data_IF_214091994929
#
_entry.id   IF_214091994929
#
_cell.length_a   1.000
_cell.length_b   1.000
_cell.length_c   1.000
_cell.angle_alpha   90.00
_cell.angle_beta   90.00
_cell.angle_gamma   90.00
#
_symmetry.space_group_name_H-M   'P 1'
#
loop_
_entity.id
_entity.type
_entity.pdbx_description
1 polymer ?
#
# COMPACT_ATOMS: atom_id res chain seq x y z
N UNK A 1 -1.04 -26.80 -18.68
CA UNK A 1 -1.12 -26.47 -17.06
C UNK A 1 -1.89 -25.23 -16.77
N UNK A 2 -3.06 -25.25 -15.85
CA UNK A 2 -3.86 -23.76 -15.73
C UNK A 2 -3.32 -23.90 -14.03
N UNK A 3 -2.49 -22.11 -14.02
CA UNK A 3 -2.62 -21.58 -12.62
C UNK A 3 -3.50 -21.87 -11.90
N UNK A 4 -3.93 -22.73 -11.14
CA UNK A 4 -5.21 -22.08 -9.99
C UNK A 4 -5.20 -20.56 -9.92
N UNK A 5 -5.71 -19.62 -10.09
CA UNK A 5 -6.27 -18.28 -9.41
C UNK A 5 -5.42 -18.73 -8.06
N UNK A 6 -4.22 -17.89 -8.05
CA UNK A 6 -3.41 -18.06 -6.63
C UNK A 6 -4.31 -17.09 -5.60
N UNK A 7 -4.99 -18.01 -4.66
CA UNK A 7 -6.17 -18.01 -3.61
C UNK A 7 -5.73 -17.00 -2.84
N UNK A 8 -6.47 -15.65 -2.48
CA UNK A 8 -6.40 -14.64 -1.67
C UNK A 8 -6.60 -15.11 -0.40
N UNK A 9 -5.31 -14.88 0.25
CA UNK A 9 -5.60 -15.91 1.46
C UNK A 9 -4.79 -15.42 2.46
N UNK A 10 -4.83 -15.44 4.30
CA UNK A 10 -3.89 -14.59 5.35
C UNK A 10 -2.38 -15.83 4.94
N UNK A 11 -2.83 -16.46 4.26
CA UNK A 11 -0.71 -17.12 3.81
C UNK A 11 -0.08 -16.86 2.85
N UNK A 12 -1.11 -16.80 1.44
CA UNK A 12 -0.46 -15.93 0.41
C UNK A 12 -0.41 -14.60 0.64
N UNK A 13 -0.99 -13.51 1.65
CA UNK A 13 -0.51 -12.28 1.71
C UNK A 13 0.86 -12.36 2.17
N UNK A 14 0.94 -13.60 3.46
CA UNK A 14 2.09 -13.26 4.56
C UNK A 14 3.11 -14.03 3.94
N UNK A 15 3.20 -14.62 2.46
CA UNK A 15 3.95 -14.87 1.72
C UNK A 15 4.84 -13.88 0.69
N UNK A 16 3.60 -13.26 0.38
CA UNK A 16 3.93 -12.30 -0.39
C UNK A 16 4.66 -11.11 -0.13
N UNK A 17 4.56 -10.58 1.02
CA UNK A 17 4.93 -9.12 2.08
C UNK A 17 6.03 -10.30 2.75
N UNK A 18 6.48 -10.95 3.09
CA UNK A 18 8.08 -11.92 3.48
C UNK A 18 8.53 -12.06 1.92
N UNK A 19 8.38 -12.13 0.81
CA UNK A 19 9.35 -12.09 -0.49
C UNK A 19 9.42 -10.92 -0.65
N UNK A 20 8.71 -10.02 -0.61
CA UNK A 20 8.61 -8.59 -0.94
C UNK A 20 9.68 -7.64 -0.26
N UNK A 21 9.52 -7.83 1.78
CA UNK A 21 10.63 -6.98 2.53
C UNK A 21 12.32 -7.69 2.74
N UNK A 22 12.05 -9.39 1.83
CA UNK A 22 13.13 -9.75 1.49
C UNK A 22 14.06 -9.23 0.20
N UNK A 23 13.31 -9.16 -0.76
CA UNK A 23 13.64 -8.32 -2.24
C UNK A 23 13.83 -6.82 -1.56
N UNK A 24 13.31 -6.22 -1.10
CA UNK A 24 13.84 -4.82 -0.87
C UNK A 24 14.79 -4.50 0.47
N UNK A 25 14.78 -5.60 1.31
CA UNK A 25 16.31 -5.79 1.86
C UNK A 25 17.58 -6.00 1.23
N UNK A 26 17.34 -7.15 0.32
CA UNK A 26 18.66 -7.47 -0.52
C UNK A 26 19.14 -6.29 -1.88
N UNK A 27 18.58 -5.41 -1.66
CA UNK A 27 18.79 -4.39 -2.91
C UNK A 27 19.95 -3.29 -1.95
N UNK A 28 20.92 -3.14 -2.67
CA UNK A 28 22.41 -2.93 -2.52
C UNK A 28 22.41 -1.37 -2.16
N UNK A 29 23.04 -0.82 -1.24
CA UNK A 29 23.20 0.82 -1.04
C UNK A 29 23.21 1.64 -1.88
N UNK A 30 23.64 1.21 -3.26
CA UNK A 30 24.20 2.54 -4.20
C UNK A 30 23.17 2.59 -5.37
N UNK A 31 21.81 2.62 -5.02
CA UNK A 31 20.77 2.81 -6.26
C UNK A 31 20.56 4.33 -6.01
N UNK A 32 20.42 4.93 -7.58
CA UNK A 32 19.87 6.33 -7.65
C UNK A 32 18.71 6.95 -7.26
N UNK A 33 18.56 8.23 -6.96
CA UNK A 33 17.98 8.88 -6.69
C UNK A 33 16.19 9.02 -7.49
N UNK A 34 15.59 8.74 -7.79
CA UNK A 34 14.41 8.23 -8.80
C UNK A 34 13.19 7.39 -9.09
N UNK A 35 12.56 7.07 -9.90
CA UNK A 35 11.72 6.14 -10.11
C UNK A 35 12.15 4.54 -9.77
N UNK A 36 13.85 4.79 -10.29
CA UNK A 36 14.39 3.22 -9.51
C UNK A 36 15.23 2.90 -8.57
N UNK A 37 14.82 3.90 -7.81
CA UNK A 37 14.90 3.66 -6.33
C UNK A 37 14.43 2.62 -5.84
N UNK A 38 15.08 1.91 -4.40
CA UNK A 38 15.00 1.16 -3.79
C UNK A 38 13.47 1.27 -3.41
N UNK A 39 12.78 2.54 -2.61
CA UNK A 39 11.95 3.13 -2.22
C UNK A 39 10.59 2.83 -3.13
N UNK A 40 11.03 3.74 -4.55
CA UNK A 40 10.10 3.52 -5.90
C UNK A 40 9.88 1.68 -5.86
N UNK A 41 10.88 1.17 -6.24
CA UNK A 41 10.55 -0.34 -6.04
C UNK A 41 9.35 -0.94 -5.03
N UNK A 42 9.84 -1.04 -3.86
CA UNK A 42 9.06 -1.43 -2.71
C UNK A 42 7.47 -0.24 -3.34
N UNK A 43 7.58 0.40 -3.00
CA UNK A 43 6.45 1.14 -3.00
C UNK A 43 5.45 0.65 -4.06
N UNK A 44 6.24 0.13 -5.44
CA UNK A 44 5.13 0.10 -6.91
C UNK A 44 4.72 -1.75 -5.97
N UNK A 45 5.54 -2.37 -6.00
CA UNK A 45 5.33 -3.73 -5.66
C UNK A 45 4.12 -3.99 -4.63
N UNK A 46 4.61 -2.68 -3.35
CA UNK A 46 2.99 -2.99 -1.84
C UNK A 46 2.37 -2.61 -2.67
N UNK A 47 2.16 -1.37 -3.41
CA UNK A 47 1.30 -1.07 -4.43
C UNK A 47 0.17 -2.18 -5.10
N UNK A 48 1.05 -3.14 -6.14
CA UNK A 48 0.32 -4.03 -6.80
C UNK A 48 -0.49 -5.20 -6.08
N UNK A 49 0.62 -5.28 -4.63
CA UNK A 49 -0.16 -6.33 -3.54
C UNK A 49 -1.31 -6.08 -3.47
N UNK A 50 -1.36 -4.86 -2.70
CA UNK A 50 -2.29 -4.14 -1.93
C UNK A 50 -3.49 -3.98 -2.97
N UNK A 51 -3.58 -3.42 -4.18
CA UNK A 51 -4.58 -2.85 -5.27
C UNK A 51 -5.25 -4.75 -5.71
N UNK A 52 -4.79 -5.72 -5.69
CA UNK A 52 -4.76 -6.58 -6.05
C UNK A 52 -6.09 -7.72 -4.66
N UNK A 53 -5.61 -7.29 -3.55
CA UNK A 53 -6.55 -7.68 -2.44
C UNK A 53 -8.19 -6.44 -2.03
N UNK A 54 -7.41 -5.68 -1.96
CA UNK A 54 -8.40 -4.81 -2.23
C UNK A 54 -9.71 -4.60 -3.38
N UNK A 55 -8.89 -4.43 -4.18
CA UNK A 55 -9.98 -4.91 -6.16
C UNK A 55 -10.68 -6.53 -5.57
N UNK A 56 -10.26 -7.43 -4.83
CA UNK A 56 -11.03 -8.54 -4.21
C UNK A 56 -11.73 -8.44 -3.38
N UNK A 57 -12.31 -6.96 -2.65
CA UNK A 57 -12.92 -7.30 -1.58
C UNK A 57 -12.38 -7.92 0.04
N UNK A 58 -11.14 -7.76 -0.17
CA UNK A 58 -10.05 -8.68 0.72
C UNK A 58 -9.16 -8.14 2.17
N UNK A 59 -9.88 -6.72 2.00
CA UNK A 59 -9.73 -6.24 2.95
C UNK A 59 -9.79 -6.61 5.09
N UNK A 60 -10.98 -7.64 4.53
CA UNK A 60 -10.84 -8.55 5.80
C UNK A 60 -9.30 -9.20 6.10
N UNK A 61 -8.80 -9.58 5.50
CA UNK A 61 -7.59 -10.24 6.09
C UNK A 61 -6.89 -9.00 6.10
N UNK A 62 -6.40 -7.94 6.00
CA UNK A 62 -5.49 -6.66 6.90
C UNK A 62 -6.44 -6.82 8.16
N UNK A 63 -7.65 -6.32 8.27
CA UNK A 63 -8.27 -6.13 9.56
C UNK A 63 -7.37 -7.43 10.96
N UNK A 64 -7.74 -8.79 9.90
CA UNK A 64 -7.36 -10.11 10.97
C UNK A 64 -5.98 -10.15 11.08
N UNK A 65 -5.18 -9.74 11.07
CA UNK A 65 -3.69 -9.66 10.18
C UNK A 65 -3.54 -8.31 11.46
N UNK A 66 -4.03 -7.52 11.81
CA UNK A 66 -3.72 -6.18 12.43
C UNK A 66 -4.32 -7.07 13.92
N UNK A 67 -5.35 -7.42 14.32
CA UNK A 67 -5.53 -7.96 15.43
C UNK A 67 -4.95 -8.59 16.00
N UNK A 68 -3.92 -9.39 15.52
CA UNK A 68 -3.48 -10.42 15.78
C UNK A 68 -1.84 -10.13 16.02
N UNK A 69 -1.76 -8.60 16.25
CA UNK A 69 -0.27 -8.23 16.40
C UNK A 69 -0.73 -7.42 17.62
N UNK A 70 -0.12 -7.94 18.93
CA UNK A 70 -0.43 -7.16 20.10
C UNK A 70 0.39 -5.53 19.76
N UNK A 71 1.45 -5.73 19.00
CA UNK A 71 1.90 -4.06 18.59
C UNK A 71 0.60 -3.15 17.62
N UNK A 72 -0.32 -3.71 17.45
CA UNK A 72 -0.68 -2.85 16.05
C UNK A 72 -2.21 -2.42 16.87
N UNK A 73 -1.93 -1.40 17.31
CA UNK A 73 -3.48 -0.34 17.65
C UNK A 73 -3.89 0.25 16.24
N UNK A 74 -4.93 -0.30 15.45
CA UNK A 74 -5.96 1.03 14.39
C UNK A 74 -6.26 1.34 15.62
N UNK A 75 -6.14 2.40 14.98
CA UNK A 75 -6.91 3.75 15.31
C UNK A 75 -8.96 3.66 14.54
N UNK A 76 -9.57 3.85 14.72
CA UNK A 76 -11.10 3.83 13.93
C UNK A 76 -11.21 4.27 12.70
N UNK A 77 -10.12 5.66 12.78
CA UNK A 77 -10.25 6.24 11.60
C UNK A 77 -9.26 5.25 10.64
N UNK A 78 -8.25 4.43 10.92
CA UNK A 78 -7.69 3.52 9.88
C UNK A 78 -8.70 3.27 8.66
N UNK A 79 -9.75 2.38 9.60
CA UNK A 79 -10.63 1.28 8.99
C UNK A 79 -11.45 1.72 7.87
N UNK A 80 -11.49 2.87 7.72
CA UNK A 80 -11.96 3.11 6.28
C UNK A 80 -10.88 3.73 5.06
N UNK A 81 -9.62 3.29 5.31
CA UNK A 81 -8.30 3.77 4.53
C UNK A 81 -7.81 2.38 4.36
N UNK A 82 -7.98 1.60 3.46
CA UNK A 82 -7.81 -0.11 2.61
C UNK A 82 -6.40 0.36 2.36
N UNK A 83 -5.70 0.96 2.10
CA UNK A 83 -4.33 0.84 1.56
C UNK A 83 -3.02 1.43 2.68
N UNK A 84 -3.33 2.13 3.70
CA UNK A 84 -3.09 2.61 5.08
C UNK A 84 -3.26 1.13 5.94
N UNK A 85 -4.52 0.68 5.93
CA UNK A 85 -4.40 -0.29 6.92
C UNK A 85 -3.81 -2.21 6.28
N UNK A 86 -3.61 -1.78 4.52
CA UNK A 86 -2.82 -2.54 4.62
C UNK A 86 -1.33 -2.43 4.42
N UNK A 87 -1.03 -1.21 4.76
CA UNK A 87 0.31 -1.20 4.89
C UNK A 87 0.69 -1.53 6.26
N UNK A 88 0.08 -1.25 7.06
CA UNK A 88 0.15 -1.86 8.53
C UNK A 88 -0.25 -3.41 8.62
N UNK A 89 -0.43 -4.24 7.89
CA UNK A 89 -0.84 -5.59 7.67
C UNK A 89 0.59 -6.20 7.61
N UNK A 90 1.61 -5.34 6.06
CA UNK A 90 2.71 -5.28 6.10
C UNK A 90 3.74 -5.38 7.01
N UNK A 91 3.74 -4.07 7.75
CA UNK A 91 4.79 -3.71 8.32
C UNK A 91 4.10 -3.77 10.36
N UNK A 92 4.28 -5.13 11.07
CA UNK A 92 4.39 -5.05 12.39
C UNK A 92 5.49 -4.09 13.24
N UNK A 93 6.68 -3.97 12.81
CA UNK A 93 7.74 -3.53 13.04
C UNK A 93 8.20 -1.90 12.73
N UNK A 94 8.97 -1.30 13.17
CA UNK A 94 8.94 0.25 12.77
C UNK A 94 10.00 0.67 11.28
N UNK A 95 10.43 -0.67 10.72
CA UNK A 95 11.19 -1.00 9.20
C UNK A 95 10.37 0.43 8.24
N UNK A 96 9.21 -0.02 8.46
CA UNK A 96 8.49 1.57 7.75
C UNK A 96 7.83 2.28 8.36
N UNK A 97 8.08 3.61 8.84
CA UNK A 97 7.88 4.99 9.51
C UNK A 97 6.21 5.25 9.59
N UNK A 98 5.51 5.14 10.71
CA UNK A 98 4.25 5.58 11.07
C UNK A 98 4.08 6.62 9.81
N UNK A 99 4.71 7.89 9.76
CA UNK A 99 4.23 8.86 8.84
C UNK A 99 4.91 8.54 7.23
N UNK A 100 5.50 7.48 6.91
CA UNK A 100 5.79 7.02 5.69
C UNK A 100 4.58 6.11 4.88
N UNK A 101 3.39 5.22 6.05
CA UNK A 101 2.76 4.62 5.99
C UNK A 101 1.51 5.09 6.11
N UNK A 102 1.51 6.67 6.06
CA UNK A 102 0.32 7.45 6.05
C UNK A 102 0.43 8.18 4.69
N UNK A 103 1.63 8.48 4.48
CA UNK A 103 1.93 9.71 3.01
C UNK A 103 1.78 8.10 1.96
N UNK A 104 2.42 7.05 1.79
CA UNK A 104 2.63 6.27 1.17
C UNK A 104 0.92 5.72 1.43
N UNK A 105 0.14 5.19 2.02
CA UNK A 105 -1.12 5.18 1.98
C UNK A 105 -2.16 6.15 1.07
N UNK A 106 -2.01 7.26 1.54
CA UNK A 106 -2.81 8.12 1.02
C UNK A 106 -2.01 8.77 -0.76
N UNK A 107 -0.73 8.19 -1.30
CA UNK A 107 -0.44 8.44 -1.82
C UNK A 107 -1.27 7.54 -3.23
N UNK A 108 -1.26 5.55 -2.52
CA UNK A 108 -1.47 4.85 -2.90
C UNK A 108 -2.91 4.61 -3.31
N UNK A 109 -3.91 5.28 -2.48
CA UNK A 109 -5.14 5.16 -2.43
C UNK A 109 -5.42 6.78 -3.74
N UNK A 110 -5.07 7.49 -3.12
CA UNK A 110 -5.48 8.62 -4.63
C UNK A 110 -4.73 8.15 -6.05
N UNK A 111 -4.03 7.01 -6.23
CA UNK A 111 -4.03 6.46 -7.40
C UNK A 111 -4.17 5.01 -7.76
N UNK A 112 -5.22 4.69 -6.86
CA UNK A 112 -6.02 3.34 -7.08
C UNK A 112 -7.66 4.05 -7.35
N UNK A 113 -7.72 5.20 -6.69
CA UNK A 113 -9.23 6.17 -7.10
C UNK A 113 -9.01 6.98 -8.67
N UNK A 114 -7.95 6.68 -8.87
CA UNK A 114 -7.66 7.79 -10.23
C UNK A 114 -7.43 6.25 -11.21
N UNK A 115 -7.26 4.88 -10.89
CA UNK A 115 -7.28 3.85 -12.00
C UNK A 115 -6.40 3.63 -12.59
N UNK A 116 -4.89 4.25 -11.74
CA UNK A 116 -3.41 3.89 -11.94
C UNK A 116 -2.72 2.46 -11.69
N UNK A 117 -2.05 2.18 -12.75
CA UNK A 117 -1.73 1.11 -12.80
C UNK A 117 0.05 0.87 -12.34
N UNK A 118 0.30 -0.24 -11.36
CA UNK A 118 1.60 -0.41 -10.69
C UNK A 118 2.67 0.23 -11.31
N UNK A 119 3.13 -0.18 -12.50
CA UNK A 119 4.28 0.49 -13.37
C UNK A 119 3.65 1.87 -13.87
N UNK A 120 3.10 2.45 -13.42
CA UNK A 120 3.01 4.44 -13.66
C UNK A 120 2.49 5.14 -12.12
N UNK A 121 2.52 4.11 -11.37
CA UNK A 121 2.49 4.91 -10.06
C UNK A 121 3.63 5.82 -9.16
N UNK A 122 4.64 5.20 -9.54
CA UNK A 122 5.71 6.45 -9.21
C UNK A 122 6.03 7.81 -10.14
N UNK A 123 5.81 7.47 -11.31
CA UNK A 123 5.36 8.80 -12.15
C UNK A 123 4.00 9.37 -11.60
N UNK A 124 3.17 9.16 -11.91
CA UNK A 124 1.56 9.71 -11.41
C UNK A 124 2.18 9.98 -9.70
N UNK A 125 3.13 9.90 -8.60
CA UNK A 125 2.94 10.19 -7.79
C UNK A 125 3.82 11.50 -7.78
N UNK A 126 4.51 11.37 -8.77
CA UNK A 126 5.61 12.64 -9.26
C UNK A 126 5.25 13.92 -9.90
N UNK A 127 4.20 13.14 -10.42
CA UNK A 127 3.25 14.91 -11.31
C UNK A 127 2.10 15.06 -10.42
N UNK A 128 1.37 14.24 -9.62
CA UNK A 128 0.56 14.66 -8.95
C UNK A 128 0.92 15.97 -7.88
N UNK A 129 1.94 16.06 -7.09
CA UNK A 129 2.77 17.02 -6.40
C UNK A 129 3.10 16.75 -4.90
N UNK A 130 3.09 17.17 -4.38
CA UNK A 130 3.82 16.89 -2.81
C UNK A 130 2.99 15.93 -2.07
N UNK A 131 3.13 15.31 -1.06
CA UNK A 131 2.49 15.07 -0.21
C UNK A 131 1.03 15.53 0.35
N UNK A 132 1.55 16.94 0.57
CA UNK A 132 0.22 17.54 1.43
C UNK A 132 -0.75 17.87 0.60
N UNK A 133 -0.29 18.02 -1.24
CA UNK A 133 -1.14 18.16 -2.00
C UNK A 133 -2.47 16.87 -2.46
N UNK A 134 -1.80 16.03 -2.70
CA UNK A 134 -2.48 14.95 -2.76
C UNK A 134 -3.04 13.77 -1.39
N UNK A 135 -2.68 14.70 -0.83
CA UNK A 135 -3.33 14.47 0.85
C UNK A 135 -5.18 14.95 0.53
N UNK A 136 -5.05 16.46 0.47
CA UNK A 136 -5.83 17.42 0.06
C UNK A 136 -6.56 17.09 -1.52
N UNK A 137 -6.36 16.55 -2.52
CA UNK A 137 -6.56 15.78 -3.74
C UNK A 137 -7.29 14.57 -3.01
N UNK A 138 -7.18 14.12 -2.62
CA UNK A 138 -7.67 12.66 -1.92
C UNK A 138 -8.87 12.78 -1.18
N UNK A 139 -8.67 14.25 -0.54
CA UNK A 139 -10.07 14.14 0.50
C UNK A 139 -11.31 15.08 -0.43
N UNK A 140 -10.42 15.96 -1.22
CA UNK A 140 -11.61 16.58 -2.28
C UNK A 140 -12.37 14.93 -2.66
N UNK A 141 -11.53 13.82 -3.14
CA UNK A 141 -12.46 13.31 -4.22
C UNK A 141 -13.07 12.57 -3.01
N UNK A 142 -12.93 11.86 -2.08
CA UNK A 142 -13.56 11.27 -0.77
C UNK A 142 -14.92 12.24 -0.83
N UNK A 143 -15.08 13.17 -0.05
CA UNK A 143 -16.21 14.26 0.14
C UNK A 143 -17.20 13.84 -1.36
N UNK A 144 -16.27 13.94 -3.00
CA UNK A 144 -17.64 13.53 -3.75
C UNK A 144 -18.05 12.55 -3.88
N UNK A 145 -17.74 11.50 -3.33
CA UNK A 145 -17.77 10.34 -3.45
C UNK A 145 -19.27 9.90 -2.17
N UNK A 146 -19.43 10.80 -1.22
CA UNK A 146 -20.40 10.71 -0.39
C UNK A 146 -21.71 11.83 -0.48
N UNK A 147 -21.72 12.67 -1.76
CA UNK A 147 -22.59 13.27 -2.22
C UNK A 147 -23.31 12.51 -3.44
N UNK A 148 -23.20 11.38 -3.82
CA UNK A 148 -23.42 11.03 -4.66
C UNK A 148 -24.51 9.67 -4.42
#
# INVERSE_FOLDING_TARGET
>A
MGSEPDKLTHRSFAQAVEHLTLAWLSVAHTEPRGPSSRNSYFKREAYRLLKRYIGAGREDIFLDIIKQSPRRRASPAILNQPFKLGLYAMFDDDSLSRNDRKVWGEQMEYAYRSGIEPEMLIGFIYTSGSPALIAQKLQAARERDQST
#
